data_IF_580904681907
#
_entry.id   IF_580904681907
#
_cell.length_a   1.000
_cell.length_b   1.000
_cell.length_c   1.000
_cell.angle_alpha   90.00
_cell.angle_beta   90.00
_cell.angle_gamma   90.00
#
_symmetry.space_group_name_H-M   'P 1'
#
loop_
_entity.id
_entity.type
_entity.pdbx_description
1 polymer ?
#
# COMPACT_ATOMS: atom_id res chain seq x y z
N UNK A 1 -17.52 4.58 -2.94
CA UNK A 1 -17.11 3.94 -1.64
C UNK A 1 -17.37 5.30 -0.78
N UNK A 2 -18.15 4.96 0.76
CA UNK A 2 -17.70 6.11 1.11
C UNK A 2 -16.34 6.09 2.11
N UNK A 3 -16.13 7.58 2.46
CA UNK A 3 -14.83 8.24 2.74
C UNK A 3 -14.56 7.83 4.15
N UNK A 4 -13.45 7.12 4.46
CA UNK A 4 -12.96 6.43 5.87
C UNK A 4 -12.29 7.71 6.23
N UNK A 5 -13.27 8.06 7.72
CA UNK A 5 -12.56 8.25 8.82
C UNK A 5 -10.98 8.51 8.96
N UNK A 6 -10.28 10.05 8.65
CA UNK A 6 -8.35 9.89 9.15
C UNK A 6 -8.14 9.26 9.87
N UNK A 7 -7.14 8.74 10.24
CA UNK A 7 -6.34 7.56 11.23
C UNK A 7 -6.75 6.10 10.99
N UNK A 8 -7.75 6.24 9.96
CA UNK A 8 -8.23 4.34 9.66
C UNK A 8 -7.43 4.01 8.51
N UNK A 9 -7.12 2.71 8.82
CA UNK A 9 -6.07 1.84 8.39
C UNK A 9 -7.26 1.52 6.86
N UNK A 10 -6.45 2.09 5.64
CA UNK A 10 -7.40 1.15 4.55
C UNK A 10 -7.17 -0.33 3.75
N UNK A 11 -5.93 0.01 3.70
CA UNK A 11 -4.97 -1.21 3.11
C UNK A 11 -3.72 -1.74 3.42
N UNK A 12 -3.61 -2.56 3.22
CA UNK A 12 -1.75 -3.31 3.46
C UNK A 12 -1.62 -4.21 1.98
N UNK A 13 -0.24 -3.44 1.80
CA UNK A 13 0.59 -3.93 0.63
C UNK A 13 1.96 -4.54 1.13
N UNK A 14 2.34 -5.38 0.66
CA UNK A 14 3.97 -5.90 0.61
C UNK A 14 4.09 -5.32 -0.41
N UNK A 15 5.58 -4.77 -0.84
CA UNK A 15 6.51 -4.31 -1.38
C UNK A 15 7.44 -5.30 -1.36
N UNK A 16 8.35 -6.02 -2.36
CA UNK A 16 9.36 -7.17 -2.93
C UNK A 16 10.19 -7.05 -3.91
N UNK A 17 11.36 -7.46 -4.04
CA UNK A 17 11.86 -7.44 -5.39
C UNK A 17 11.27 -8.65 -5.99
N UNK A 18 10.50 -9.57 -5.88
CA UNK A 18 10.23 -10.31 -7.00
C UNK A 18 8.78 -10.80 -6.27
N UNK A 19 7.52 -9.92 -6.28
CA UNK A 19 6.30 -10.34 -6.24
C UNK A 19 5.63 -11.76 -6.56
N UNK A 20 6.22 -12.25 -7.97
CA UNK A 20 5.70 -13.41 -8.65
C UNK A 20 6.05 -14.57 -6.82
N UNK A 21 7.30 -14.49 -6.94
CA UNK A 21 7.96 -15.96 -5.84
C UNK A 21 7.13 -15.78 -4.72
N UNK A 22 7.40 -14.25 -4.11
CA UNK A 22 6.57 -14.16 -2.55
C UNK A 22 4.94 -14.42 -2.52
N UNK A 23 4.01 -14.06 -3.58
CA UNK A 23 2.85 -14.33 -3.93
C UNK A 23 2.39 -15.86 -3.58
N UNK A 24 3.24 -16.58 -4.35
CA UNK A 24 3.33 -17.86 -4.22
C UNK A 24 3.90 -18.54 -3.32
N UNK A 25 4.80 -18.17 -2.35
CA UNK A 25 5.07 -18.49 -1.30
C UNK A 25 3.97 -18.23 -0.14
N UNK A 26 3.11 -17.39 0.12
CA UNK A 26 2.19 -16.71 0.95
C UNK A 26 1.05 -17.42 0.41
N UNK A 27 0.78 -18.00 -0.34
CA UNK A 27 -0.21 -18.91 -0.73
C UNK A 27 -0.09 -20.77 -0.66
N UNK A 28 1.35 -20.71 -0.34
CA UNK A 28 1.56 -22.08 0.61
C UNK A 28 1.83 -21.67 1.87
N UNK A 29 2.20 -20.66 2.43
CA UNK A 29 1.79 -20.78 3.72
C UNK A 29 0.93 -20.37 4.48
N UNK A 30 0.08 -19.03 4.26
CA UNK A 30 -1.22 -18.65 4.97
C UNK A 30 -2.37 -19.26 3.61
N UNK A 31 -2.31 -19.62 2.56
CA UNK A 31 -3.47 -20.55 1.64
C UNK A 31 -4.25 -19.41 1.36
N UNK A 32 -3.60 -18.13 0.77
CA UNK A 32 -4.31 -16.99 0.05
C UNK A 32 -4.23 -17.71 -1.29
N UNK A 33 -5.17 -16.84 -1.89
CA UNK A 33 -6.08 -16.77 -3.33
C UNK A 33 -5.36 -15.75 -4.19
N UNK A 34 -4.37 -16.19 -5.37
CA UNK A 34 -4.13 -14.88 -5.92
C UNK A 34 -4.71 -14.41 -7.03
N UNK A 35 -4.97 -13.49 -7.65
CA UNK A 35 -5.44 -13.03 -8.99
C UNK A 35 -4.49 -11.59 -8.71
N UNK A 36 -3.83 -11.91 -10.79
CA UNK A 36 -2.87 -10.87 -11.00
C UNK A 36 -3.56 -9.81 -11.46
N UNK A 37 -2.89 -8.60 -11.02
CA UNK A 37 -2.88 -7.28 -11.35
C UNK A 37 -2.61 -6.58 -12.68
N UNK A 38 -2.77 -6.06 -13.56
CA UNK A 38 -1.82 -6.09 -14.81
C UNK A 38 -1.14 -4.43 -14.66
N UNK A 39 0.21 -4.12 -14.43
CA UNK A 39 0.83 -3.12 -14.15
C UNK A 39 1.59 -2.63 -15.98
N UNK A 40 1.07 -3.44 -16.80
CA UNK A 40 1.83 -3.10 -18.08
C UNK A 40 2.13 -4.59 -18.42
N UNK A 41 3.94 -3.96 -18.76
CA UNK A 41 4.72 -4.85 -18.88
C UNK A 41 4.87 -6.13 -17.98
N UNK A 42 4.41 -6.05 -16.63
CA UNK A 42 4.77 -7.33 -15.67
C UNK A 42 3.29 -7.10 -15.06
N UNK A 43 2.98 -8.20 -13.75
CA UNK A 43 1.75 -8.26 -12.68
C UNK A 43 2.45 -7.59 -11.57
N UNK A 44 1.76 -7.29 -10.51
CA UNK A 44 1.60 -7.09 -9.43
C UNK A 44 0.66 -8.20 -8.88
N UNK A 45 0.09 -8.25 -7.95
CA UNK A 45 -0.72 -9.50 -7.37
C UNK A 45 -1.37 -9.17 -6.12
N UNK A 46 -2.96 -9.02 -6.08
CA UNK A 46 -4.12 -8.82 -5.10
C UNK A 46 -4.00 -10.55 -4.23
N UNK A 47 -4.45 -10.79 -2.87
CA UNK A 47 -4.33 -11.79 -2.30
C UNK A 47 -5.39 -11.63 -1.41
N UNK A 48 -6.09 -12.81 -1.32
CA UNK A 48 -7.73 -12.93 -0.29
C UNK A 48 -7.53 -14.34 0.08
N UNK A 49 -8.18 -14.27 1.30
CA UNK A 49 -8.37 -15.52 2.12
C UNK A 49 -9.11 -16.09 1.45
N UNK A 50 -9.29 -17.50 1.22
CA UNK A 50 -10.01 -18.76 0.45
C UNK A 50 -11.35 -18.37 1.60
N UNK A 51 -12.13 -18.30 0.36
CA UNK A 51 -13.37 -18.38 1.11
C UNK A 51 -13.90 -17.10 1.54
N UNK A 52 -13.49 -16.18 1.02
CA UNK A 52 -13.64 -14.87 1.59
C UNK A 52 -15.38 -14.06 0.58
N UNK A 53 -15.47 -13.97 1.90
CA UNK A 53 -16.70 -12.85 1.68
C UNK A 53 -16.79 -12.06 0.29
N UNK A 54 -17.95 -11.85 -1.02
CA UNK A 54 -17.50 -11.93 -2.26
C UNK A 54 -18.02 -10.30 -2.08
N UNK A 55 -18.80 -9.38 -1.05
CA UNK A 55 -19.30 -8.20 -0.69
C UNK A 55 -18.22 -7.77 0.33
N UNK A 56 -17.45 -8.02 0.89
CA UNK A 56 -16.29 -7.75 1.54
C UNK A 56 -14.99 -8.60 1.70
N UNK A 57 -14.24 -8.41 0.53
CA UNK A 57 -13.48 -9.65 0.46
C UNK A 57 -12.02 -8.68 1.49
N UNK A 58 -11.70 -9.56 2.15
CA UNK A 58 -9.93 -9.30 2.85
C UNK A 58 -9.26 -9.28 1.94
N UNK A 59 -8.50 -8.27 1.24
CA UNK A 59 -7.81 -8.22 0.59
C UNK A 59 -6.81 -7.60 0.82
N UNK A 60 -5.47 -7.89 0.47
CA UNK A 60 -3.94 -7.37 0.44
C UNK A 60 -3.52 -7.27 -1.12
N UNK A 61 -2.35 -6.32 -0.89
CA UNK A 61 -1.46 -6.17 -2.52
C UNK A 61 -0.20 -7.26 -1.54
N UNK A 62 0.39 -7.35 -3.12
CA UNK A 62 2.23 -8.04 -3.16
C UNK A 62 2.26 -7.59 -4.83
N UNK A 63 3.73 -6.35 -4.39
CA UNK A 63 3.83 -5.35 -5.68
C UNK A 63 5.21 -5.56 -5.83
N UNK A 64 5.81 -5.81 -6.88
CA UNK A 64 7.57 -5.33 -7.26
C UNK A 64 7.62 -3.97 -6.62
N UNK A 65 8.62 -4.16 -5.99
CA UNK A 65 9.90 -2.92 -5.96
C UNK A 65 10.53 -1.95 -7.04
N UNK A 66 9.37 -1.86 -7.69
CA UNK A 66 9.46 -0.90 -8.81
C UNK A 66 9.04 0.18 -9.43
N UNK A 67 9.59 0.70 -10.26
CA UNK A 67 9.12 2.27 -10.74
C UNK A 67 9.28 3.24 -9.68
N UNK A 68 7.98 3.92 -8.76
CA UNK A 68 7.76 4.82 -7.71
C UNK A 68 8.11 3.67 -6.35
N UNK A 69 8.41 2.40 -6.37
CA UNK A 69 8.32 1.56 -5.67
C UNK A 69 9.76 0.85 -5.13
N UNK A 70 10.60 1.57 -6.24
CA UNK A 70 11.97 0.74 -6.56
C UNK A 70 12.91 1.10 -4.84
N UNK A 71 12.91 2.15 -4.47
CA UNK A 71 13.71 2.40 -2.87
C UNK A 71 13.07 1.57 -2.07
N UNK A 72 11.83 1.66 -1.57
CA UNK A 72 11.09 0.83 -0.80
C UNK A 72 11.58 -0.84 0.08
N UNK A 73 12.10 -1.21 0.71
CA UNK A 73 12.80 -2.36 1.22
C UNK A 73 11.68 -3.21 1.09
N UNK A 74 12.06 -4.62 1.07
CA UNK A 74 11.12 -5.90 1.68
C UNK A 74 10.26 -5.34 2.71
N UNK A 75 8.81 -4.76 2.78
CA UNK A 75 8.25 -4.20 3.83
C UNK A 75 6.98 -4.81 3.65
N UNK A 76 5.74 -4.57 4.89
CA UNK A 76 4.18 -4.61 4.67
C UNK A 76 3.99 -2.96 5.20
N UNK A 77 3.48 -2.77 4.50
CA UNK A 77 3.23 -1.12 3.91
C UNK A 77 1.47 -1.16 4.88
N UNK A 78 1.41 -0.83 5.76
CA UNK A 78 -0.03 -0.05 6.02
C UNK A 78 -0.54 1.34 5.05
N UNK A 79 -1.98 1.36 4.64
CA UNK A 79 -2.22 2.65 4.08
C UNK A 79 -2.77 3.28 4.99
N UNK A 80 -2.99 4.53 5.37
CA UNK A 80 -3.88 5.38 6.60
C UNK A 80 -4.96 6.65 6.10
N UNK A 81 -5.83 6.78 6.06
CA UNK A 81 -6.35 7.67 6.01
C UNK A 81 -6.64 9.08 6.49
N UNK A 82 -5.80 10.20 5.85
CA UNK A 82 -5.65 11.67 6.03
C UNK A 82 -6.91 12.48 5.39
N UNK A 83 -6.95 13.23 6.07
CA UNK A 83 -8.14 14.42 5.59
C UNK A 83 -7.39 15.51 4.43
N UNK A 84 -6.00 15.71 4.61
CA UNK A 84 -5.70 16.12 3.67
C UNK A 84 -3.99 15.77 3.54
N UNK A 85 -3.80 15.27 2.34
CA UNK A 85 -2.45 14.53 2.35
C UNK A 85 -1.21 15.85 2.47
N UNK A 86 -1.35 17.03 2.06
CA UNK A 86 -0.23 17.57 1.99
C UNK A 86 0.15 18.71 3.25
N UNK A 87 -1.00 18.64 4.11
CA UNK A 87 -1.01 19.21 5.50
C UNK A 87 -0.25 17.68 6.16
N UNK A 88 -0.40 16.99 6.41
CA UNK A 88 -0.10 15.64 6.92
C UNK A 88 1.78 15.63 6.28
N UNK A 89 1.82 15.93 5.01
CA UNK A 89 3.27 15.56 4.73
C UNK A 89 3.97 16.60 5.11
N UNK A 90 3.22 18.04 5.50
CA UNK A 90 4.32 19.06 6.26
C UNK A 90 4.32 19.10 7.75
N UNK A 91 3.53 18.04 7.83
CA UNK A 91 3.64 17.88 9.70
C UNK A 91 4.37 17.03 10.26
N UNK A 92 4.67 15.63 8.93
CA UNK A 92 5.54 15.07 9.43
C UNK A 92 7.13 15.22 9.51
N UNK A 93 7.16 16.50 8.24
CA UNK A 93 8.79 16.88 7.80
C UNK A 93 8.87 17.63 9.13
N UNK A 94 7.82 18.28 9.58
CA UNK A 94 8.10 19.56 11.10
C UNK A 94 8.15 18.53 12.34
N UNK A 95 8.10 16.88 12.45
CA UNK A 95 8.12 16.52 13.94
C UNK A 95 9.25 15.10 13.58
N UNK A 96 10.17 15.77 12.20
CA UNK A 96 11.69 14.77 12.29
C UNK A 96 11.26 13.73 11.38
N UNK A 97 9.68 13.69 10.68
CA UNK A 97 10.00 12.15 9.91
C UNK A 97 10.05 12.54 8.68
N UNK A 98 10.22 11.74 7.56
CA UNK A 98 10.59 12.19 6.14
C UNK A 98 9.58 11.59 4.95
N UNK A 99 9.05 12.82 4.02
CA UNK A 99 8.56 12.08 2.94
C UNK A 99 9.25 11.72 1.73
N UNK A 100 9.28 10.63 1.24
CA UNK A 100 9.52 9.89 0.45
C UNK A 100 8.87 9.46 -1.01
N UNK A 101 9.99 10.04 -1.81
CA UNK A 101 8.85 9.82 -3.90
C UNK A 101 8.08 11.21 -3.16
N UNK A 102 7.54 10.78 -4.61
CA UNK A 102 6.52 11.83 -5.12
C UNK A 102 5.17 12.00 -4.22
N UNK A 103 4.19 12.34 -4.02
CA UNK A 103 3.28 12.37 -4.42
C UNK A 103 1.70 11.99 -5.27
N UNK A 104 1.38 11.14 -5.56
CA UNK A 104 1.31 9.64 -5.98
C UNK A 104 -0.28 9.92 -6.46
N UNK A 105 -1.43 9.77 -7.52
CA UNK A 105 -2.68 10.24 -7.99
C UNK A 105 -3.12 8.39 -7.75
N UNK A 106 -3.80 8.20 -7.36
CA UNK A 106 -4.91 7.06 -8.04
C UNK A 106 -6.37 7.69 -8.64
N UNK A 107 -6.36 7.62 -10.15
CA UNK A 107 -7.11 8.21 -10.64
C UNK A 107 -8.69 7.60 -9.96
N UNK A 108 -9.23 9.04 -9.67
CA UNK A 108 -10.71 8.15 -9.14
C UNK A 108 -10.84 8.25 -7.81
N UNK A 109 -9.72 7.94 -6.82
CA UNK A 109 -9.56 7.27 -5.91
C UNK A 109 -8.93 8.34 -4.77
N UNK A 110 -7.95 8.90 -4.81
CA UNK A 110 -7.63 9.73 -4.45
C UNK A 110 -5.96 9.94 -4.68
N UNK A 111 -4.92 10.52 -3.65
CA UNK A 111 -3.92 10.71 -3.49
C UNK A 111 -3.24 10.33 -2.40
N UNK A 112 -1.95 9.86 -2.51
CA UNK A 112 -1.07 9.09 -1.22
C UNK A 112 0.40 9.11 -1.51
N UNK A 113 1.08 9.49 -0.57
CA UNK A 113 2.65 9.53 -0.48
C UNK A 113 2.58 8.45 0.78
N UNK A 114 4.19 8.33 0.34
CA UNK A 114 4.85 7.51 1.86
C UNK A 114 5.70 8.22 2.23
N UNK A 115 5.48 8.11 4.07
CA UNK A 115 6.27 8.73 4.46
C UNK A 115 7.38 7.68 6.01
N UNK A 116 8.53 8.11 6.04
CA UNK A 116 9.19 7.56 7.01
C UNK A 116 8.93 8.36 8.77
N UNK A 117 9.16 7.72 9.36
CA UNK A 117 8.49 8.16 11.02
C UNK A 117 10.11 8.56 11.37
N UNK A 118 10.27 9.11 12.78
CA UNK A 118 11.47 9.44 13.16
C UNK A 118 12.43 7.93 13.83
N UNK A 119 11.59 6.97 13.89
CA UNK A 119 11.91 5.60 14.29
C UNK A 119 12.72 4.92 13.20
N UNK A 120 12.00 5.24 11.84
CA UNK A 120 12.63 4.75 10.38
C UNK A 120 11.67 4.23 9.80
N UNK A 121 10.27 3.67 10.61
CA UNK A 121 9.63 3.28 10.52
C UNK A 121 8.46 3.63 8.78
N UNK A 122 8.50 3.11 8.36
CA UNK A 122 7.03 3.14 6.95
C UNK A 122 6.02 3.13 7.12
N UNK A 123 5.04 4.34 6.38
CA UNK A 123 3.60 4.55 6.61
C UNK A 123 3.15 5.05 5.31
N UNK A 124 1.97 4.27 4.58
CA UNK A 124 1.54 5.31 3.66
C UNK A 124 0.45 6.09 3.70
N UNK A 125 0.68 7.44 3.44
CA UNK A 125 -0.99 8.02 4.17
C UNK A 125 -1.50 8.58 2.71
N UNK A 126 -2.56 8.14 3.09
CA UNK A 126 -3.80 8.66 1.44
C UNK A 126 -4.86 9.34 2.05
N UNK A 127 -5.21 10.22 0.87
CA UNK A 127 -6.20 11.44 0.96
C UNK A 127 -7.30 10.84 -0.10
N UNK A 128 -8.48 9.88 0.53
CA UNK A 128 -9.20 9.77 -0.25
C UNK A 128 -10.10 11.06 -0.85
N UNK A 129 -10.20 10.29 -2.43
CA UNK A 129 -10.97 11.82 -3.21
C UNK A 129 -12.60 11.69 -2.71
#
# INVERSE_FOLDING_TARGET
MEKKKAGTVLWHDLTVSDANTVSDFYQQVVGWEKSGLSMGDYEDYVMQAKDANPDAPETVGICHAKGPNAYIPPHWLAHVAVDNLDKSLERTQALGGKVIGDKRQMENHGWYCLIQDPAGAYLMLWEQA
#
